data_IF_435760235700
#
_entry.id   IF_435760235700
#
_cell.length_a   1.000
_cell.length_b   1.000
_cell.length_c   1.000
_cell.angle_alpha   90.00
_cell.angle_beta   90.00
_cell.angle_gamma   90.00
#
_symmetry.space_group_name_H-M   'P 1'
#
loop_
_entity.id
_entity.type
_entity.pdbx_description
1 polymer ?
#
# COMPACT_ATOMS: atom_id res chain seq x y z
N UNK A 1 5.09 7.42 4.92
CA UNK A 1 3.68 8.52 5.62
C UNK A 1 3.32 9.83 4.20
N UNK A 2 3.65 10.34 3.53
CA UNK A 2 3.54 11.37 2.43
C UNK A 2 3.17 11.14 0.84
N UNK A 3 3.43 9.68 0.57
CA UNK A 3 3.67 8.97 -0.40
C UNK A 3 2.76 9.30 -1.48
N UNK A 4 1.36 9.41 -1.34
CA UNK A 4 -0.46 9.40 -1.60
C UNK A 4 -0.22 10.81 -2.31
N UNK A 5 0.03 12.11 -1.31
CA UNK A 5 -0.07 13.36 -1.71
C UNK A 5 0.75 13.64 -2.70
N UNK A 6 2.49 12.88 -2.65
CA UNK A 6 3.14 13.68 -3.44
C UNK A 6 3.01 12.70 -5.13
N UNK A 7 2.90 11.66 -5.07
CA UNK A 7 1.34 11.61 -6.00
C UNK A 7 0.84 12.45 -7.03
N UNK A 8 -0.54 12.46 -5.89
CA UNK A 8 -1.55 13.36 -6.46
C UNK A 8 -0.69 14.46 -7.18
N UNK A 9 0.18 15.05 -6.65
CA UNK A 9 0.86 16.39 -6.99
C UNK A 9 2.28 16.23 -7.93
N UNK A 10 2.71 15.02 -8.39
CA UNK A 10 3.05 14.77 -9.65
C UNK A 10 2.03 14.29 -11.15
N UNK A 11 0.79 13.66 -10.88
CA UNK A 11 -0.47 13.84 -11.57
C UNK A 11 -1.16 15.16 -11.65
N UNK A 12 -1.30 15.42 -10.83
CA UNK A 12 -2.42 16.97 -10.62
C UNK A 12 -1.10 18.33 -11.53
N UNK A 13 -0.15 18.40 -10.85
CA UNK A 13 0.82 19.24 -11.43
C UNK A 13 1.23 20.17 -12.69
N UNK A 14 0.47 21.09 -13.60
CA UNK A 14 0.33 21.66 -14.88
C UNK A 14 1.50 21.86 -15.55
N UNK A 15 2.60 21.48 -15.12
CA UNK A 15 4.12 22.12 -16.03
C UNK A 15 4.88 20.87 -16.23
N UNK A 16 5.68 21.04 -17.84
CA UNK A 16 6.21 19.92 -18.06
C UNK A 16 7.87 19.86 -17.55
N UNK A 17 8.27 20.82 -16.30
CA UNK A 17 9.41 20.77 -15.84
C UNK A 17 8.81 20.25 -14.59
N UNK A 18 8.50 19.37 -14.62
CA UNK A 18 8.23 18.43 -13.48
C UNK A 18 9.01 16.84 -13.29
N UNK A 19 9.66 16.67 -12.08
CA UNK A 19 10.52 15.01 -11.99
C UNK A 19 10.22 14.44 -10.88
N UNK A 20 9.68 12.80 -11.15
CA UNK A 20 9.32 12.15 -9.79
C UNK A 20 11.02 11.38 -9.22
N UNK A 21 10.96 10.95 -8.34
CA UNK A 21 11.62 10.29 -7.38
C UNK A 21 11.52 9.70 -6.39
N UNK A 22 11.02 8.57 -6.69
CA UNK A 22 10.56 7.71 -5.84
C UNK A 22 11.91 6.86 -5.23
N UNK A 23 11.71 7.12 -3.94
CA UNK A 23 12.78 6.35 -3.45
C UNK A 23 12.45 5.51 -2.07
N UNK A 24 13.42 4.56 -1.80
CA UNK A 24 12.93 3.66 -0.68
C UNK A 24 13.01 4.20 0.79
N UNK A 25 13.71 5.31 0.98
CA UNK A 25 14.20 5.07 2.70
C UNK A 25 13.09 6.39 2.85
N UNK A 26 13.24 6.60 4.09
CA UNK A 26 12.88 7.05 4.98
C UNK A 26 13.03 8.90 4.88
N UNK A 27 11.82 9.83 5.21
CA UNK A 27 12.26 10.90 4.54
C UNK A 27 13.92 11.98 5.29
N UNK A 28 13.81 11.66 6.32
CA UNK A 28 15.21 12.46 7.46
C UNK A 28 16.38 11.78 6.67
N UNK A 29 16.14 10.51 6.51
CA UNK A 29 17.39 10.11 5.77
C UNK A 29 17.91 10.57 4.01
N UNK A 30 16.58 10.38 3.63
CA UNK A 30 16.87 10.71 2.21
C UNK A 30 17.07 12.36 2.14
N UNK A 31 16.62 13.27 2.47
CA UNK A 31 16.86 14.56 2.63
C UNK A 31 18.31 14.83 3.21
N UNK A 32 19.01 14.34 4.24
CA UNK A 32 20.24 14.83 4.80
C UNK A 32 21.05 13.63 4.85
N UNK A 33 20.74 12.28 5.08
CA UNK A 33 21.68 11.10 5.05
C UNK A 33 22.21 10.94 3.47
N UNK A 34 21.40 10.98 2.56
CA UNK A 34 21.37 10.15 1.34
C UNK A 34 22.57 11.56 0.21
N UNK A 35 23.39 11.46 0.41
CA UNK A 35 24.18 12.46 -0.46
C UNK A 35 23.78 12.77 -2.16
N UNK A 36 23.12 12.02 -2.28
CA UNK A 36 22.77 12.08 -4.29
C UNK A 36 21.47 12.80 -4.09
N UNK A 37 20.80 12.38 -2.97
CA UNK A 37 19.36 13.78 -3.28
C UNK A 37 19.64 15.04 -2.85
N UNK A 38 20.25 15.35 -1.78
CA UNK A 38 21.26 16.66 -1.37
C UNK A 38 21.60 17.33 -2.83
N UNK A 39 22.85 16.34 -3.61
CA UNK A 39 23.28 17.50 -5.00
C UNK A 39 22.34 16.95 -5.79
N UNK A 40 21.39 16.49 -5.94
CA UNK A 40 20.42 16.81 -6.82
C UNK A 40 19.36 17.87 -6.68
N UNK A 41 18.84 18.01 -5.05
CA UNK A 41 17.91 18.90 -5.05
C UNK A 41 18.42 20.18 -4.99
N UNK A 42 20.03 20.30 -5.07
CA UNK A 42 20.88 21.75 -4.97
C UNK A 42 21.19 21.67 -6.80
N UNK A 43 20.95 20.89 -7.31
CA UNK A 43 21.13 20.83 -8.79
C UNK A 43 19.77 21.59 -9.34
N UNK A 44 18.66 21.29 -9.39
CA UNK A 44 17.31 21.66 -9.65
C UNK A 44 17.38 22.77 -8.93
N UNK A 45 17.47 23.73 -7.90
CA UNK A 45 17.94 24.59 -7.11
C UNK A 45 18.88 25.69 -8.00
N UNK A 46 20.01 25.20 -8.65
CA UNK A 46 21.25 25.87 -9.07
C UNK A 46 20.34 26.30 -10.99
N UNK A 47 19.40 25.24 -11.13
CA UNK A 47 18.79 25.80 -12.79
C UNK A 47 17.83 26.37 -12.71
N UNK A 48 17.07 26.27 -11.65
CA UNK A 48 15.79 26.99 -11.70
C UNK A 48 15.60 28.34 -11.01
N UNK A 49 16.69 28.65 -9.41
CA UNK A 49 16.40 29.67 -9.03
C UNK A 49 17.88 31.11 -8.98
N UNK A 50 18.80 30.04 -9.83
CA UNK A 50 19.71 30.78 -10.54
C UNK A 50 19.99 31.00 -11.64
N UNK A 51 19.20 30.29 -12.10
CA UNK A 51 19.56 29.54 -13.57
C UNK A 51 21.03 29.45 -14.23
N UNK A 52 21.78 28.70 -13.32
CA UNK A 52 22.66 27.93 -14.03
C UNK A 52 22.59 26.84 -14.97
N UNK A 53 23.21 26.34 -16.12
CA UNK A 53 23.12 25.78 -17.47
C UNK A 53 24.16 24.57 -16.72
N UNK A 54 23.33 23.68 -15.94
CA UNK A 54 24.33 22.51 -15.36
C UNK A 54 23.66 21.36 -15.60
N UNK A 55 22.79 21.38 -16.56
CA UNK A 55 22.15 20.12 -17.43
C UNK A 55 21.48 19.50 -16.87
N UNK A 56 20.55 19.97 -15.52
CA UNK A 56 19.49 19.00 -14.79
C UNK A 56 18.38 18.47 -15.48
N UNK A 57 18.08 19.53 -16.94
CA UNK A 57 17.11 18.30 -17.83
C UNK A 57 17.35 17.33 -18.42
N UNK A 58 18.77 16.57 -18.05
CA UNK A 58 18.98 15.61 -18.52
C UNK A 58 18.60 14.43 -17.80
N UNK A 59 18.43 14.71 -16.24
CA UNK A 59 17.92 14.07 -15.26
C UNK A 59 16.48 13.24 -15.87
N UNK A 60 16.34 11.67 -15.42
CA UNK A 60 15.31 11.72 -16.38
C UNK A 60 14.18 11.54 -15.45
N UNK A 61 12.83 11.82 -16.04
CA UNK A 61 11.58 12.26 -15.69
C UNK A 61 11.06 11.81 -14.78
N UNK A 62 11.50 9.91 -14.30
CA UNK A 62 10.62 9.23 -13.41
C UNK A 62 11.06 8.53 -13.04
N UNK A 63 11.85 8.03 -11.49
CA UNK A 63 12.54 7.33 -11.38
C UNK A 63 12.05 6.76 -10.03
N UNK A 64 12.06 5.22 -10.21
CA UNK A 64 11.19 4.53 -9.06
C UNK A 64 12.67 3.77 -8.61
N UNK A 65 12.15 2.96 -7.30
CA UNK A 65 12.48 2.30 -6.61
C UNK A 65 12.25 1.00 -5.72
N UNK A 66 12.67 0.09 -5.72
CA UNK A 66 11.78 -1.42 -5.49
C UNK A 66 13.02 -1.53 -4.25
N UNK A 67 11.57 -2.52 -2.82
CA UNK A 67 11.60 -2.58 -2.16
C UNK A 67 12.05 -4.63 -2.10
N UNK A 68 13.03 -4.82 -1.61
CA UNK A 68 12.88 -5.97 -1.57
C UNK A 68 12.96 -6.81 -0.18
N UNK A 69 12.79 -5.99 0.41
CA UNK A 69 12.61 -6.68 1.87
C UNK A 69 13.52 -7.63 2.72
N UNK A 70 13.31 -7.60 3.91
CA UNK A 70 14.69 -8.74 4.46
C UNK A 70 16.11 -7.89 4.61
N UNK A 71 17.23 -8.00 4.97
CA UNK A 71 18.41 -7.39 4.94
C UNK A 71 19.09 -7.15 3.23
N UNK A 72 18.10 -7.24 2.46
CA UNK A 72 18.33 -6.90 1.00
C UNK A 72 18.30 -5.17 0.70
N UNK A 73 19.70 -5.30 -0.06
CA UNK A 73 19.42 -3.58 -0.39
C UNK A 73 18.19 -3.57 -1.19
N UNK A 74 17.28 -2.32 -1.21
CA UNK A 74 16.67 -2.00 -2.30
C UNK A 74 17.14 -1.68 -3.67
N UNK A 75 16.37 -1.59 -4.53
CA UNK A 75 16.70 -1.23 -6.38
C UNK A 75 16.51 0.28 -6.14
N UNK A 76 17.44 1.31 -6.38
CA UNK A 76 17.04 2.77 -6.65
C UNK A 76 17.11 3.33 -8.29
N UNK A 77 16.71 4.05 -8.02
CA UNK A 77 17.05 5.06 -9.88
C UNK A 77 16.40 4.33 -10.64
N UNK A 78 15.12 3.19 -10.64
CA UNK A 78 15.03 2.19 -12.54
C UNK A 78 14.37 3.90 -12.73
N UNK A 79 14.62 3.72 -14.10
CA UNK A 79 14.47 4.91 -15.16
C UNK A 79 13.08 4.16 -16.05
N UNK A 80 12.06 4.94 -15.26
CA UNK A 80 10.80 4.48 -16.48
C UNK A 80 9.96 5.63 -16.85
N UNK A 81 9.11 5.41 -17.99
CA UNK A 81 8.95 6.30 -18.89
C UNK A 81 7.81 7.29 -18.34
N UNK A 82 7.12 6.74 -17.68
CA UNK A 82 5.95 7.72 -16.28
C UNK A 82 5.74 6.97 -14.85
N UNK A 83 4.83 7.83 -13.97
CA UNK A 83 3.89 7.23 -13.42
C UNK A 83 2.47 7.71 -13.57
N UNK A 84 1.36 6.97 -13.57
CA UNK A 84 0.98 5.22 -13.40
C UNK A 84 2.27 4.41 -14.46
N UNK A 85 2.66 3.67 -14.17
CA UNK A 85 4.01 3.01 -15.48
C UNK A 85 2.60 2.37 -16.38
N UNK A 86 2.98 2.97 -17.48
CA UNK A 86 2.18 2.67 -19.01
C UNK A 86 1.63 1.14 -19.46
N UNK A 87 2.64 0.78 -19.39
CA UNK A 87 2.86 -0.89 -19.36
C UNK A 87 2.23 -1.81 -18.11
N UNK A 88 1.63 -0.97 -17.18
CA UNK A 88 1.39 -1.67 -15.78
C UNK A 88 0.06 -3.15 -16.69
N UNK A 89 0.59 -4.51 -15.71
CA UNK A 89 -0.56 -5.51 -15.76
C UNK A 89 -1.64 -5.59 -14.71
N UNK A 90 -2.61 -5.06 -14.56
CA UNK A 90 -3.64 -5.06 -13.40
C UNK A 90 -4.26 -6.17 -13.35
N UNK A 91 -3.88 -7.34 -12.66
CA UNK A 91 -4.53 -8.40 -12.10
C UNK A 91 -5.30 -8.58 -10.98
N UNK A 92 -6.47 -8.73 -11.06
CA UNK A 92 -7.49 -9.19 -10.45
C UNK A 92 -7.30 -10.64 -9.41
N UNK A 93 -6.60 -10.45 -7.99
CA UNK A 93 -6.83 -11.99 -7.50
C UNK A 93 -7.67 -11.93 -5.98
N UNK A 94 -8.56 -12.64 -6.46
CA UNK A 94 -10.23 -13.20 -5.76
C UNK A 94 -9.85 -14.02 -4.55
N UNK A 95 -10.55 -13.31 -3.67
CA UNK A 95 -10.57 -14.07 -2.09
C UNK A 95 -11.24 -15.57 -2.37
N UNK A 96 -10.26 -16.58 -1.45
CA UNK A 96 -10.94 -17.86 -1.57
C UNK A 96 -11.20 -18.17 -0.18
N UNK A 97 -12.14 -19.25 0.15
CA UNK A 97 -12.25 -19.46 1.27
C UNK A 97 -11.51 -20.45 2.26
N UNK A 98 -10.52 -21.06 1.68
CA UNK A 98 -9.57 -21.81 2.10
C UNK A 98 -8.37 -20.62 2.61
N UNK A 99 -8.65 -19.38 2.35
CA UNK A 99 -7.04 -18.47 2.78
C UNK A 99 -6.49 -18.31 1.68
N UNK A 100 -6.91 -18.69 0.14
CA UNK A 100 -5.96 -18.24 -0.51
C UNK A 100 -6.28 -17.61 -1.41
N UNK A 101 -5.96 -16.55 -2.44
CA UNK A 101 -6.33 -15.30 -3.55
C UNK A 101 -5.67 -15.95 -4.67
N UNK A 102 -6.99 -16.67 -5.49
CA UNK A 102 -7.17 -17.04 -7.12
C UNK A 102 -7.15 -16.61 -7.99
N UNK A 103 -6.96 -16.82 -9.62
CA UNK A 103 -7.29 -15.65 -10.36
C UNK A 103 -8.52 -15.60 -10.93
N UNK A 104 -9.55 -16.48 -10.63
CA UNK A 104 -11.18 -17.01 -10.64
C UNK A 104 -11.59 -16.53 -9.83
N UNK A 105 -12.89 -15.78 -9.63
CA UNK A 105 -14.05 -15.67 -8.37
C UNK A 105 -14.86 -17.23 -7.84
N UNK A 106 -14.91 -17.31 -7.07
CA UNK A 106 -15.57 -18.93 -6.58
C UNK A 106 -16.74 -18.72 -7.04
N UNK A 107 -17.24 -19.63 -7.72
CA UNK A 107 -18.68 -20.05 -8.01
C UNK A 107 -19.67 -20.18 -6.44
N UNK A 108 -19.38 -20.51 -5.64
CA UNK A 108 -19.54 -20.61 -4.29
C UNK A 108 -20.03 -19.72 -3.51
N UNK A 109 -21.29 -19.30 -2.70
CA UNK A 109 -21.14 -17.91 -1.92
C UNK A 109 -20.42 -18.34 -0.45
N UNK A 110 -19.33 -18.09 -0.30
CA UNK A 110 -19.36 -18.11 1.46
C UNK A 110 -18.29 -17.02 2.31
N UNK A 111 -18.47 -16.83 3.32
CA UNK A 111 -17.55 -15.89 3.85
C UNK A 111 -16.65 -16.37 4.78
N UNK A 112 -15.63 -15.35 5.10
CA UNK A 112 -14.58 -15.79 6.25
C UNK A 112 -15.71 -14.14 7.41
N UNK A 113 -15.41 -14.71 8.63
CA UNK A 113 -15.71 -13.67 9.75
C UNK A 113 -14.54 -13.46 10.48
N UNK A 114 -14.77 -11.87 11.25
CA UNK A 114 -13.59 -11.99 12.26
C UNK A 114 -14.01 -10.74 13.44
N UNK A 115 -13.79 -10.79 14.59
CA UNK A 115 -13.83 -9.88 15.87
C UNK A 115 -13.29 -8.94 15.74
N UNK A 116 -14.15 -7.58 14.74
CA UNK A 116 -13.35 -6.35 14.60
C UNK A 116 -13.02 -5.48 15.86
N UNK A 117 -13.38 -5.72 17.15
CA UNK A 117 -12.70 -4.89 18.55
C UNK A 117 -11.52 -5.98 18.75
N UNK A 118 -11.27 -7.37 18.25
CA UNK A 118 -9.69 -7.62 18.31
C UNK A 118 -8.80 -7.36 17.44
N UNK A 119 -8.02 -8.35 17.35
CA UNK A 119 -6.75 -8.49 16.69
C UNK A 119 -6.84 -9.18 15.63
N UNK A 120 -8.36 -9.65 15.33
CA UNK A 120 -8.18 -10.79 14.22
C UNK A 120 -8.58 -10.22 13.36
N UNK A 121 -8.26 -10.59 12.00
CA UNK A 121 -8.47 -10.70 10.43
C UNK A 121 -9.06 -11.94 9.60
N UNK A 122 -9.44 -11.64 8.65
CA UNK A 122 -9.60 -12.39 7.50
C UNK A 122 -7.93 -12.21 6.60
N UNK A 123 -7.65 -13.46 6.47
CA UNK A 123 -5.86 -13.44 5.63
C UNK A 123 -5.90 -14.27 4.58
N UNK A 124 -5.75 -13.83 3.63
CA UNK A 124 -5.30 -14.42 2.21
C UNK A 124 -4.03 -14.49 1.78
N UNK A 125 -3.32 -15.54 1.48
CA UNK A 125 -2.11 -15.97 0.75
C UNK A 125 -2.17 -15.88 -1.15
N UNK A 126 -1.27 -15.15 -1.73
CA UNK A 126 -0.72 -15.65 -2.80
C UNK A 126 0.56 -15.87 -3.04
N UNK A 127 1.35 -17.03 -2.92
CA UNK A 127 2.59 -17.22 -3.34
C UNK A 127 2.93 -17.34 -5.33
N UNK A 128 4.13 -16.16 -5.22
CA UNK A 128 4.69 -16.19 -6.38
C UNK A 128 5.32 -17.07 -7.15
N UNK A 129 5.15 -17.71 -8.07
CA UNK A 129 5.60 -18.76 -9.21
C UNK A 129 7.05 -18.53 -9.04
N UNK A 130 7.73 -17.23 -9.77
CA UNK A 130 8.53 -16.24 -10.33
C UNK A 130 8.87 -15.40 -9.95
N UNK A 131 10.15 -14.78 -10.23
CA UNK A 131 10.18 -13.53 -9.69
C UNK A 131 9.06 -12.06 -10.41
N UNK A 132 8.46 -11.49 -9.15
CA UNK A 132 7.89 -10.82 -9.99
C UNK A 132 7.85 -9.51 -9.09
N UNK A 133 7.26 -8.51 -9.90
CA UNK A 133 7.49 -7.04 -9.25
C UNK A 133 5.77 -6.24 -9.32
N UNK A 134 5.52 -5.75 -7.81
CA UNK A 134 4.20 -5.02 -7.73
C UNK A 134 4.98 -3.28 -7.77
N UNK A 135 3.71 -3.29 -8.58
CA UNK A 135 4.61 -1.21 -9.06
C UNK A 135 3.39 -0.29 -8.98
N UNK A 136 3.11 0.78 -8.37
CA UNK A 136 1.70 1.18 -8.27
C UNK A 136 0.87 1.17 -7.75
N UNK A 137 -0.59 1.63 -7.79
CA UNK A 137 -1.60 1.61 -7.19
C UNK A 137 -2.49 0.30 -6.95
N UNK A 138 -1.98 -0.47 -5.83
CA UNK A 138 -3.53 -1.34 -5.78
C UNK A 138 -4.56 -1.22 -4.98
N UNK A 139 -5.43 -2.13 -5.12
CA UNK A 139 -7.36 -1.75 -4.53
C UNK A 139 -7.33 -2.94 -4.28
N UNK A 140 -8.04 -2.43 -2.88
CA UNK A 140 -9.07 -3.81 -2.56
C UNK A 140 -10.68 -3.64 -3.13
N UNK A 141 -11.75 -4.69 -3.23
CA UNK A 141 -12.59 -4.54 -4.16
C UNK A 141 -13.29 -5.76 -2.85
N UNK A 142 -14.31 -5.60 -1.83
CA UNK A 142 -14.36 -6.14 -0.51
C UNK A 142 -16.01 -5.63 -0.49
N UNK A 143 -16.68 -6.93 -0.33
CA UNK A 143 -17.75 -7.29 -0.16
C UNK A 143 -18.53 -7.61 1.10
N UNK A 144 -18.84 -6.67 2.01
CA UNK A 144 -18.66 -6.85 3.42
C UNK A 144 -19.94 -6.21 4.07
N UNK A 145 -20.20 -6.93 5.26
CA UNK A 145 -21.45 -6.79 6.11
C UNK A 145 -21.17 -6.91 7.51
N UNK A 146 -21.93 -6.47 8.42
CA UNK A 146 -22.14 -6.53 10.13
C UNK A 146 -23.50 -6.43 10.42
N UNK A 147 -23.82 -7.57 11.16
CA UNK A 147 -25.07 -7.72 11.69
C UNK A 147 -25.76 -6.90 13.39
N UNK A 148 -24.09 -6.56 13.82
CA UNK A 148 -24.17 -5.96 14.95
C UNK A 148 -23.84 -4.49 15.42
N UNK A 149 -23.65 -3.51 14.32
CA UNK A 149 -23.81 -2.29 14.21
C UNK A 149 -24.05 -1.90 12.59
N UNK A 150 -24.78 -0.44 12.25
CA UNK A 150 -24.48 0.36 11.70
C UNK A 150 -23.67 1.07 10.61
N UNK A 151 -22.33 0.64 11.03
CA UNK A 151 -20.90 0.98 10.18
C UNK A 151 -19.68 0.16 10.78
N UNK A 152 -18.80 -0.06 9.26
CA UNK A 152 -17.99 -0.45 9.92
C UNK A 152 -16.04 0.09 9.28
N UNK A 153 -15.55 0.41 10.21
CA UNK A 153 -14.02 0.82 9.57
C UNK A 153 -13.33 -0.30 9.48
N UNK A 154 -12.87 -0.30 8.02
CA UNK A 154 -12.12 -1.69 7.29
C UNK A 154 -11.16 -1.11 7.28
N UNK A 155 -9.69 -2.16 7.58
CA UNK A 155 -8.35 -1.91 7.67
C UNK A 155 -7.91 -3.25 6.32
N UNK A 156 -6.90 -2.08 5.27
CA UNK A 156 -6.52 -3.68 4.22
C UNK A 156 -5.30 -3.22 4.58
N UNK A 157 -4.28 -4.77 4.32
CA UNK A 157 -2.52 -4.51 4.88
C UNK A 157 -2.51 -5.99 4.31
N UNK A 158 -1.83 -5.52 3.29
CA UNK A 158 -0.65 -6.05 2.55
C UNK A 158 1.01 -6.30 3.24
N UNK A 159 1.24 -7.67 3.66
CA UNK A 159 2.57 -7.96 4.18
C UNK A 159 3.04 -9.13 2.76
N UNK A 160 4.75 -8.93 3.35
CA UNK A 160 5.62 -9.80 2.12
C UNK A 160 5.75 -10.95 2.84
N UNK A 161 5.56 -12.25 2.37
CA UNK A 161 6.28 -13.23 3.41
C UNK A 161 7.53 -13.99 2.52
N UNK A 162 8.79 -14.44 3.61
CA UNK A 162 9.53 -15.27 2.80
C UNK A 162 8.91 -16.82 2.53
N UNK A 163 10.11 -17.51 1.94
CA UNK A 163 9.23 -19.00 1.31
C UNK A 163 9.06 -19.90 2.46
N UNK A 164 9.25 -19.58 4.16
CA UNK A 164 8.80 -20.41 5.11
C UNK A 164 7.40 -19.39 5.31
N UNK A 165 7.23 -18.85 5.07
CA UNK A 165 6.00 -17.93 5.49
C UNK A 165 6.17 -16.72 6.61
N UNK A 166 7.42 -16.71 7.01
CA UNK A 166 7.58 -15.68 8.02
C UNK A 166 7.00 -14.47 7.74
N UNK A 167 7.00 -13.34 8.28
CA UNK A 167 6.93 -12.16 7.97
C UNK A 167 8.27 -11.42 7.80
N UNK A 168 8.07 -11.03 6.22
CA UNK A 168 9.70 -10.11 6.23
C UNK A 168 9.09 -8.45 6.59
N UNK A 169 10.22 -7.89 6.46
CA UNK A 169 9.86 -6.12 6.86
C UNK A 169 11.01 -5.48 5.90
N UNK A 170 11.26 -4.02 5.49
CA UNK A 170 12.19 -3.45 5.40
C UNK A 170 12.45 -2.26 6.00
N UNK A 171 13.84 -2.19 6.33
CA UNK A 171 13.97 -1.22 6.90
C UNK A 171 14.29 0.45 6.20
N UNK A 172 13.47 1.44 6.87
CA UNK A 172 13.70 2.41 5.60
C UNK A 172 15.40 3.24 6.21
N UNK A 173 16.20 2.63 6.23
CA UNK A 173 17.59 3.24 6.59
C UNK A 173 18.28 2.36 6.15
N UNK A 174 19.40 2.66 5.82
CA UNK A 174 20.66 1.57 5.52
C UNK A 174 20.81 0.69 6.81
N UNK A 175 21.47 -0.36 6.51
CA UNK A 175 21.87 -1.55 7.70
C UNK A 175 23.24 -0.93 7.76
N UNK A 176 23.80 0.25 7.35
CA UNK A 176 24.90 0.64 7.76
C UNK A 176 24.86 1.61 8.47
N UNK A 177 25.22 2.09 9.76
CA UNK A 177 25.49 2.51 10.77
C UNK A 177 24.40 2.73 11.58
N UNK A 178 23.37 1.90 11.66
CA UNK A 178 22.67 1.33 12.97
C UNK A 178 23.03 0.03 14.02
N UNK A 179 22.81 0.61 15.18
CA UNK A 179 23.44 -0.50 16.28
C UNK A 179 22.83 -1.93 16.06
N UNK A 180 21.96 -2.16 15.39
CA UNK A 180 21.34 -3.58 14.97
C UNK A 180 21.96 -4.19 14.19
N UNK A 181 21.84 -5.49 14.37
CA UNK A 181 22.38 -6.68 12.79
C UNK A 181 21.18 -7.04 12.26
N UNK A 182 20.24 -7.07 12.79
CA UNK A 182 18.87 -8.20 12.46
C UNK A 182 17.75 -7.27 12.66
N UNK A 183 16.39 -7.72 12.43
CA UNK A 183 15.05 -6.90 12.37
C UNK A 183 14.45 -7.77 13.73
N UNK A 184 15.44 -8.69 14.44
CA UNK A 184 14.68 -9.67 15.55
C UNK A 184 15.99 -8.91 16.84
N UNK A 185 16.84 -7.93 16.70
CA UNK A 185 17.59 -7.25 17.51
C UNK A 185 16.93 -5.76 18.09
N UNK A 186 15.77 -5.22 17.11
CA UNK A 186 15.05 -4.44 17.42
C UNK A 186 14.04 -5.00 18.63
N UNK A 187 14.08 -3.64 19.33
CA UNK A 187 13.24 -3.48 20.99
C UNK A 187 12.00 -2.94 20.15
N UNK A 188 10.69 -3.74 21.08
CA UNK A 188 9.55 -2.94 20.62
C UNK A 188 9.48 -1.26 20.47
N UNK A 189 10.34 -0.53 21.38
CA UNK A 189 10.30 0.80 21.26
C UNK A 189 10.93 1.50 20.02
N UNK A 190 11.87 1.28 19.39
CA UNK A 190 12.96 0.76 18.40
C UNK A 190 11.73 0.72 16.85
N UNK A 191 10.98 -0.28 17.13
CA UNK A 191 9.89 -0.92 15.91
C UNK A 191 8.75 0.49 15.25
N UNK A 192 9.35 1.19 15.25
CA UNK A 192 8.87 2.16 14.44
C UNK A 192 8.46 2.00 13.09
N UNK A 193 7.01 2.44 12.71
CA UNK A 193 6.65 2.23 11.58
C UNK A 193 7.82 3.73 10.48
N UNK A 194 8.66 4.13 11.17
CA UNK A 194 9.21 5.49 11.06
C UNK A 194 10.76 4.49 10.21
N UNK A 195 11.00 3.63 11.05
CA UNK A 195 11.90 2.78 10.86
C UNK A 195 11.93 1.57 10.37
N UNK A 196 11.27 0.66 10.92
CA UNK A 196 10.26 -1.21 10.35
C UNK A 196 9.15 -0.59 9.19
N UNK A 197 9.32 -0.69 7.78
CA UNK A 197 7.74 -0.76 6.91
C UNK A 197 7.97 -1.97 6.88
N UNK A 198 6.39 -2.58 7.06
CA UNK A 198 5.92 -3.57 6.94
C UNK A 198 5.05 -4.48 5.48
N UNK A 199 4.67 -2.89 4.64
CA UNK A 199 4.27 -3.18 3.76
C UNK A 199 2.53 -2.11 3.44
N UNK A 200 2.21 -1.99 2.26
CA UNK A 200 1.28 -1.04 2.33
C UNK A 200 0.00 -1.24 2.96
N UNK A 201 -0.86 0.13 2.86
CA UNK A 201 -2.03 -0.01 3.88
C UNK A 201 -3.25 0.66 3.23
N UNK A 202 -4.52 0.37 3.36
CA UNK A 202 -5.63 0.95 2.99
C UNK A 202 -6.89 0.92 4.20
N UNK A 203 -7.48 2.15 4.22
CA UNK A 203 -8.44 2.57 5.05
C UNK A 203 -9.61 3.09 4.56
N UNK A 204 -11.07 2.29 4.87
CA UNK A 204 -12.05 2.96 4.60
C UNK A 204 -12.91 2.45 6.06
N UNK A 205 -14.03 3.73 6.22
CA UNK A 205 -15.05 3.20 7.07
C UNK A 205 -16.80 3.25 6.40
N UNK A 206 -16.90 2.43 6.15
CA UNK A 206 -18.12 1.79 5.41
C UNK A 206 -19.34 2.72 4.79
N UNK A 207 -19.88 3.62 5.78
CA UNK A 207 -20.63 4.79 6.03
C UNK A 207 -19.71 6.00 4.55
N UNK A 208 -18.51 5.54 4.55
CA UNK A 208 -17.81 7.15 3.46
C UNK A 208 -17.86 6.47 2.40
N UNK A 209 -18.56 5.33 1.95
CA UNK A 209 -17.81 4.44 0.52
C UNK A 209 -18.64 5.14 -0.77
N UNK A 210 -18.88 6.67 -0.63
CA UNK A 210 -19.54 7.41 -1.70
C UNK A 210 -17.95 7.43 -2.68
N UNK A 211 -18.37 7.43 -3.86
CA UNK A 211 -17.27 7.64 -4.96
C UNK A 211 -17.86 8.44 -5.93
N UNK A 212 -16.23 9.38 -5.99
CA UNK A 212 -16.73 10.52 -6.91
C UNK A 212 -15.36 10.07 -8.06
N UNK A 213 -16.46 9.50 -9.19
CA UNK A 213 -14.73 8.70 -10.37
C UNK A 213 -14.65 10.01 -10.86
N UNK A 214 -15.13 11.31 -11.34
CA UNK A 214 -14.44 12.39 -11.56
C UNK A 214 -13.22 12.70 -11.16
N UNK A 215 -13.30 12.65 -9.82
CA UNK A 215 -12.10 13.31 -8.51
C UNK A 215 -11.22 12.01 -8.60
N UNK A 216 -11.13 10.81 -8.86
CA UNK A 216 -10.42 10.03 -8.98
C UNK A 216 -9.40 10.13 -9.32
N UNK A 217 -8.02 10.33 -8.64
CA UNK A 217 -6.84 10.63 -9.06
C UNK A 217 -6.19 8.99 -10.34
N UNK A 218 -6.58 8.20 -9.82
CA UNK A 218 -6.54 6.36 -10.39
C UNK A 218 -8.04 5.87 -10.67
N UNK A 219 -8.14 4.84 -11.00
CA UNK A 219 -9.17 3.53 -11.26
C UNK A 219 -8.80 2.46 -10.19
N UNK A 220 -7.85 2.76 -9.29
CA UNK A 220 -7.45 1.90 -8.42
C UNK A 220 -7.37 3.04 -7.37
N UNK A 221 -7.65 4.58 -7.66
CA UNK A 221 -7.39 4.84 -6.07
C UNK A 221 -8.40 5.77 -6.20
N UNK A 222 -9.99 5.24 -5.33
CA UNK A 222 -11.06 6.10 -5.95
C UNK A 222 -10.98 7.45 -4.90
N UNK A 223 -11.60 8.57 -5.30
CA UNK A 223 -11.89 9.18 -4.62
C UNK A 223 -12.94 9.32 -3.88
N UNK A 224 -13.14 9.06 -2.22
CA UNK A 224 -13.88 8.96 -1.24
C UNK A 224 -14.15 10.91 -1.05
N UNK A 225 -15.35 11.35 -1.50
CA UNK A 225 -16.07 12.85 -0.77
C UNK A 225 -16.16 13.38 0.90
N UNK A 226 -16.39 11.91 1.28
CA UNK A 226 -16.30 12.19 2.52
C UNK A 226 -17.67 13.51 3.12
N UNK A 227 -18.54 13.92 2.56
CA UNK A 227 -19.54 15.21 2.38
C UNK A 227 -20.51 14.32 3.29
N UNK A 228 -20.93 13.26 3.29
CA UNK A 228 -21.99 12.54 3.89
C UNK A 228 -21.31 10.87 4.89
N UNK A 229 -22.29 10.18 5.81
CA UNK A 229 -22.14 9.49 6.11
C UNK A 229 -23.51 8.53 5.71
N UNK A 230 -23.19 7.37 4.88
CA UNK A 230 -24.74 6.94 4.67
C UNK A 230 -24.56 5.27 5.23
N UNK A 231 -24.71 5.38 6.35
CA UNK A 231 -25.27 4.54 7.48
C UNK A 231 -25.86 2.79 6.97
N UNK A 232 -25.23 1.55 7.46
CA UNK A 232 -25.08 1.05 6.82
C UNK A 232 -26.96 -0.26 7.62
N UNK A 233 -27.40 -0.43 7.06
CA UNK A 233 -28.77 -1.66 7.69
C UNK A 233 -27.72 -2.73 8.09
N UNK A 234 -27.81 -3.42 9.46
CA UNK A 234 -27.06 -4.01 10.06
C UNK A 234 -27.75 -5.60 9.15
N UNK A 235 -26.59 -6.60 8.92
CA UNK A 235 -26.50 -7.59 7.65
C UNK A 235 -26.33 -7.84 6.46
N UNK A 236 -26.85 -5.81 5.72
CA UNK A 236 -26.91 -5.79 4.68
C UNK A 236 -25.18 -5.62 4.13
N UNK A 237 -25.15 -6.36 2.85
CA UNK A 237 -23.99 -7.01 2.10
C UNK A 237 -24.16 -5.41 1.41
N UNK A 238 -22.80 -4.73 1.69
CA UNK A 238 -22.51 -3.16 0.97
C UNK A 238 -20.63 -3.72 0.19
N UNK A 239 -20.87 -3.55 -0.91
CA UNK A 239 -19.48 -2.93 -1.42
C UNK A 239 -18.49 -1.94 -0.90
N UNK A 240 -17.42 -2.18 -1.14
CA UNK A 240 -16.30 -0.85 -0.32
C UNK A 240 -14.89 -1.29 -1.61
N UNK A 241 -14.69 -0.36 -2.32
CA UNK A 241 -13.58 0.20 -3.04
C UNK A 241 -12.37 0.86 -2.39
N UNK A 242 -11.43 0.09 -1.76
CA UNK A 242 -10.28 0.31 -0.99
C UNK A 242 -8.98 0.71 -1.60
N UNK A 243 -9.03 2.19 -1.77
CA UNK A 243 -7.47 2.46 -2.19
C UNK A 243 -6.32 1.90 -1.36
N UNK A 244 -5.54 1.11 -1.90
CA UNK A 244 -4.26 0.81 -0.99
C UNK A 244 -2.93 1.28 -1.59
N UNK A 245 -2.29 2.04 -0.17
CA UNK A 245 -1.20 2.79 -0.42
C UNK A 245 -0.31 2.23 -2.04
N UNK A 246 0.23 2.83 -3.00
CA UNK A 246 1.14 2.89 -3.50
C UNK A 246 2.18 1.93 -3.28
N UNK A 247 2.58 1.18 -3.83
CA UNK A 247 3.94 0.50 -3.30
C UNK A 247 4.56 0.30 -4.39
N UNK A 248 6.17 -0.29 -4.62
CA UNK A 248 7.43 -0.72 -5.31
C UNK A 248 7.95 -2.41 -4.71
N UNK A 249 7.65 -3.09 -4.92
CA UNK A 249 7.76 -4.68 -4.14
C UNK A 249 8.22 -5.08 -5.10
N UNK A 250 9.49 -6.15 -5.02
CA UNK A 250 9.91 -6.99 -5.88
C UNK A 250 9.49 -8.66 -4.52
N UNK A 251 9.11 -9.49 -5.54
CA UNK A 251 8.78 -11.13 -4.67
C UNK A 251 9.84 -11.48 -5.62
N UNK A 252 10.34 -12.51 -4.84
CA UNK A 252 11.73 -13.52 -5.46
C UNK A 252 10.47 -14.95 -5.76
N UNK A 253 10.70 -15.82 -6.03
CA UNK A 253 9.88 -16.84 -6.16
C UNK A 253 10.12 -17.79 -5.49
N UNK A 254 8.44 -18.04 -4.95
CA UNK A 254 8.14 -19.06 -3.87
C UNK A 254 7.78 -17.80 -2.54
N UNK A 255 8.38 -16.54 -2.20
CA UNK A 255 7.70 -15.48 -1.42
C UNK A 255 6.53 -16.02 -1.88
N UNK A 256 5.85 -14.82 -0.92
CA UNK A 256 4.17 -14.48 -1.20
C UNK A 256 3.48 -13.29 -0.42
N UNK A 257 2.94 -12.46 -0.93
CA UNK A 257 1.97 -11.80 -0.21
C UNK A 257 0.85 -11.80 0.50
N UNK A 258 0.45 -11.65 1.56
CA UNK A 258 -0.43 -11.92 2.66
C UNK A 258 -1.37 -10.93 2.77
N UNK A 259 -2.95 -10.47 2.06
CA UNK A 259 -3.50 -9.50 2.53
C UNK A 259 -4.11 -9.99 3.87
N UNK A 260 -4.13 -8.87 4.55
CA UNK A 260 -5.51 -8.84 5.31
C UNK A 260 -6.43 -8.27 5.82
N UNK A 261 -7.79 -8.68 6.30
CA UNK A 261 -8.83 -7.34 6.17
C UNK A 261 -9.39 -7.68 7.51
N UNK A 262 -9.23 -6.50 8.39
CA UNK A 262 -9.49 -6.09 10.26
C UNK A 262 -10.27 -4.94 10.45
N UNK A 263 -10.79 -5.32 11.65
CA UNK A 263 -11.38 -4.08 12.06
C UNK A 263 -10.29 -2.86 13.01
N UNK A 264 -9.24 -3.39 13.17
CA UNK A 264 -8.12 -2.40 13.22
C UNK A 264 -6.90 -2.79 12.51
N UNK A 265 -5.89 -1.10 12.94
CA UNK A 265 -5.11 -1.13 12.10
C UNK A 265 -4.04 -2.27 12.88
N UNK A 266 -2.64 -1.86 11.57
CA UNK A 266 -1.72 -3.25 11.81
C UNK A 266 -0.73 -2.30 12.05
N UNK A 267 -0.89 -1.13 11.60
CA UNK A 267 0.21 -0.03 12.36
C UNK A 267 0.76 0.15 13.67
N UNK A 268 2.18 0.23 13.85
CA UNK A 268 2.06 0.33 15.30
C UNK A 268 1.68 1.57 15.93
N UNK A 269 0.44 1.40 16.79
CA UNK A 269 -0.08 2.55 18.19
C UNK A 269 1.26 3.57 18.70
N UNK A 270 2.05 4.46 17.57
CA UNK A 270 2.99 5.28 18.14
C UNK A 270 2.27 6.69 18.83
N UNK A 271 1.00 7.21 18.14
CA UNK A 271 0.39 8.20 17.73
C UNK A 271 -1.22 7.95 18.26
N UNK A 272 -1.83 8.53 19.35
CA UNK A 272 -3.28 8.81 19.46
C UNK A 272 -3.99 7.73 20.36
N UNK A 273 -5.52 7.77 20.57
CA UNK A 273 -6.14 6.38 21.04
C UNK A 273 -7.19 5.71 20.26
N UNK A 274 -7.50 4.81 20.47
CA UNK A 274 -8.26 3.83 19.77
C UNK A 274 -9.83 4.56 19.88
N UNK A 275 -10.17 5.91 20.41
CA UNK A 275 -11.41 6.28 20.65
C UNK A 275 -11.94 6.76 19.16
N UNK A 276 -11.46 7.05 18.23
CA UNK A 276 -11.80 6.85 17.16
C UNK A 276 -12.79 5.34 16.49
N UNK A 277 -12.42 4.31 16.70
CA UNK A 277 -12.68 3.32 16.39
C UNK A 277 -14.34 3.08 16.75
N UNK A 278 -15.35 2.87 15.80
CA UNK A 278 -16.66 2.45 15.84
C UNK A 278 -17.12 1.35 15.71
N UNK A 279 -16.22 0.24 15.54
CA UNK A 279 -16.55 -1.11 15.28
C UNK A 279 -17.00 -1.96 16.14
N UNK A 280 -17.78 -2.17 16.36
CA UNK A 280 -18.76 -3.58 16.84
C UNK A 280 -19.10 -4.86 16.51
N UNK A 281 -18.65 -6.31 17.05
CA UNK A 281 -19.11 -7.23 16.85
C UNK A 281 -18.30 -7.98 15.73
N UNK A 282 -19.19 -8.58 15.16
CA UNK A 282 -18.25 -9.60 13.74
C UNK A 282 -18.70 -9.18 12.50
N UNK A 283 -17.20 -8.86 12.01
CA UNK A 283 -17.72 -8.44 10.28
C UNK A 283 -17.40 -9.47 9.52
N UNK A 284 -18.24 -9.93 8.37
CA UNK A 284 -17.56 -10.70 7.67
C UNK A 284 -17.46 -10.23 5.94
N UNK A 285 -16.44 -10.85 5.48
CA UNK A 285 -15.61 -10.39 3.98
C UNK A 285 -16.20 -11.84 3.49
N UNK A 286 -17.38 -11.40 2.51
CA UNK A 286 -18.09 -12.37 1.51
C UNK A 286 -16.90 -12.60 -0.19
N UNK A 287 -17.44 -13.73 -0.46
CA UNK A 287 -16.41 -14.70 -1.31
C UNK A 287 -17.10 -15.72 -2.06
N UNK A 288 -17.13 -15.15 -3.32
CA UNK A 288 -17.73 -15.70 -4.58
C UNK A 288 -19.12 -15.39 -4.73
N UNK A 289 -19.52 -16.11 -5.62
CA UNK A 289 -21.33 -16.05 -6.30
C UNK A 289 -21.30 -14.46 -6.77
N UNK A 290 -22.10 -13.80 -6.57
CA UNK A 290 -22.58 -12.12 -6.59
C UNK A 290 -21.23 -11.82 -5.83
N UNK A 291 -20.78 -12.01 -4.57
CA UNK A 291 -20.04 -11.34 -3.75
C UNK A 291 -18.34 -11.91 -4.45
N UNK A 292 -17.56 -11.19 -5.49
CA UNK A 292 -16.66 -11.67 -5.64
C UNK A 292 -15.44 -10.64 -5.27
N UNK A 293 -14.84 -11.16 -3.71
CA UNK A 293 -13.91 -9.74 -3.23
C UNK A 293 -12.40 -10.34 -4.02
N UNK A 294 -11.87 -9.34 -4.06
CA UNK A 294 -10.38 -9.30 -5.03
C UNK A 294 -9.62 -7.78 -4.36
N UNK A 295 -8.66 -8.24 -4.73
CA UNK A 295 -7.27 -7.36 -4.88
C UNK A 295 -6.90 -7.06 -6.04
N UNK A 296 -7.10 -5.55 -6.71
CA UNK A 296 -5.80 -5.19 -7.67
C UNK A 296 -4.95 -5.00 -7.59
N UNK A 297 -4.44 -5.92 -8.39
CA UNK A 297 -2.62 -5.37 -7.99
C UNK A 297 -1.74 -5.15 -9.54
N UNK A 298 -0.91 -4.00 -9.23
CA UNK A 298 -0.72 -3.69 -10.25
C UNK A 298 0.86 -4.41 -10.96
N UNK A 299 0.98 -5.25 -11.21
CA UNK A 299 2.35 -6.14 -11.62
C UNK A 299 3.02 -5.33 -13.05
N UNK A 300 4.67 -5.51 -12.63
CA UNK A 300 5.39 -4.88 -13.96
C UNK A 300 6.48 -6.08 -14.12
N UNK A 301 7.22 -5.35 -14.67
CA UNK A 301 8.96 -6.07 -15.45
C UNK A 301 9.76 -4.60 -15.65
N UNK A 302 10.69 -4.48 -14.17
CA UNK A 302 11.92 -2.84 -14.30
C UNK A 302 12.24 -3.17 -13.87
#
# INVERSE_FOLDING_TARGET
MHGMGAIRGWLEVDTPDKWLRWHPWQEWYDLWGNPQAKAELFQFFGRYLKGEENGWENTPKVRMALLKFGQSDPIENIVVPDFPLPDTDYKSLYLQSDGTLGSEASKESSFISYNSESSESAAFKYTFAQKSQIVGMPKAVLYMSCDDHDDMDVYVFIEKLDKDGNQMKSLNIPWKGIPVQSFDDFTPEQSTEVVLYKGPVGILRASHREIDPARSMHTNWPFHPHEKEEKLTPGTVVRLDIGIWAMGIEYEAGESLRVHVSGRSFAVANFGTLEHLDNKGTHKVHIGGEYPSHLILPFVSI
#
